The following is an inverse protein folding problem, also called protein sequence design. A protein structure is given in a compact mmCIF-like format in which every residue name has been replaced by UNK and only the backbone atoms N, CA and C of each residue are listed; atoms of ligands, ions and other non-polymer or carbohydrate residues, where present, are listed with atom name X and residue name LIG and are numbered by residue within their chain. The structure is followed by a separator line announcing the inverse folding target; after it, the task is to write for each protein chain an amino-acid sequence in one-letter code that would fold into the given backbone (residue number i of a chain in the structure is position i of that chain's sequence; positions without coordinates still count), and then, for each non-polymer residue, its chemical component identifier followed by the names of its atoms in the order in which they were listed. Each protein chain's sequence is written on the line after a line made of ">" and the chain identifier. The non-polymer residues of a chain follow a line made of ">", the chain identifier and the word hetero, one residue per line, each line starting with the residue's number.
data_IF_634308855101
#
_entry.id   IF_634308855101
#
_cell.length_a   1.000
_cell.length_b   1.000
_cell.length_c   1.000
_cell.angle_alpha   90.00
_cell.angle_beta   90.00
_cell.angle_gamma   90.00
#
_symmetry.space_group_name_H-M   'P 1'
#
loop_
_entity.id
_entity.type
_entity.pdbx_description
1 polymer ?
#
# COMPACT_ATOMS: atom_id res chain seq x y z
N UNK A 1 -3.83 -5.63 29.99
CA UNK A 1 -4.35 -6.16 29.10
C UNK A 1 -4.67 -6.31 27.44
N UNK A 2 -4.42 -5.20 27.13
CA UNK A 2 -4.58 -4.58 25.78
C UNK A 2 -3.36 -4.66 25.48
N UNK A 3 -1.80 -4.75 25.95
CA UNK A 3 -0.47 -4.94 25.63
C UNK A 3 0.07 -6.57 25.13
N UNK A 4 -0.64 -7.57 25.56
CA UNK A 4 -0.50 -9.04 25.07
C UNK A 4 -1.21 -8.97 23.96
N UNK A 5 -2.21 -8.53 23.28
CA UNK A 5 -2.67 -8.64 22.14
C UNK A 5 -1.73 -8.39 20.64
N UNK A 6 -1.12 -7.12 21.00
CA UNK A 6 -0.34 -6.67 19.90
C UNK A 6 0.80 -7.35 19.44
N UNK A 7 1.59 -8.20 20.24
CA UNK A 7 2.72 -8.99 20.40
C UNK A 7 2.21 -10.21 19.77
N UNK A 8 1.15 -10.21 19.48
CA UNK A 8 0.96 -12.10 18.79
C UNK A 8 0.68 -11.47 17.64
N UNK A 9 0.15 -10.27 17.09
CA UNK A 9 -0.15 -10.24 15.59
C UNK A 9 1.57 -9.81 14.98
N UNK A 10 1.63 -9.03 15.65
CA UNK A 10 3.45 -8.83 15.20
C UNK A 10 4.30 -9.85 14.60
N UNK A 11 4.33 -11.04 16.08
CA UNK A 11 5.06 -11.92 16.03
C UNK A 11 4.81 -13.06 15.08
N UNK A 12 3.43 -13.18 14.68
CA UNK A 12 3.32 -14.09 13.61
C UNK A 12 3.31 -13.41 12.39
N UNK A 13 3.36 -12.01 11.94
CA UNK A 13 3.61 -11.52 10.86
C UNK A 13 5.15 -11.71 10.81
N UNK A 14 6.16 -11.33 11.62
CA UNK A 14 7.86 -11.62 11.72
C UNK A 14 7.83 -13.22 11.35
N UNK A 15 7.22 -14.10 11.96
CA UNK A 15 7.29 -15.85 12.03
C UNK A 15 7.02 -15.93 10.37
N UNK A 16 6.10 -15.42 9.70
CA UNK A 16 5.59 -15.85 8.57
C UNK A 16 6.52 -15.39 7.80
N UNK A 17 7.19 -14.41 7.98
CA UNK A 17 7.87 -13.46 6.55
C UNK A 17 9.39 -13.79 6.44
N UNK A 18 9.77 -14.57 8.30
CA UNK A 18 10.84 -15.04 8.20
C UNK A 18 10.83 -16.80 7.56
N UNK A 19 10.24 -17.28 7.73
CA UNK A 19 9.92 -18.49 7.24
C UNK A 19 9.77 -18.70 5.32
N UNK A 20 9.25 -17.34 5.10
CA UNK A 20 9.16 -17.21 3.43
C UNK A 20 10.36 -17.24 2.63
N UNK A 21 11.21 -16.26 3.41
CA UNK A 21 12.42 -15.85 2.80
C UNK A 21 12.35 -14.50 1.62
N UNK A 22 11.12 -14.13 1.80
CA UNK A 22 10.39 -12.90 0.94
C UNK A 22 11.46 -12.36 0.28
N UNK A 23 12.20 -11.68 1.13
CA UNK A 23 13.49 -10.94 0.13
C UNK A 23 14.12 -11.44 -1.01
N UNK A 24 14.44 -12.77 -0.44
CA UNK A 24 15.33 -13.60 -1.65
C UNK A 24 14.71 -14.40 -2.79
N UNK A 25 12.98 -14.61 -2.29
CA UNK A 25 12.67 -15.51 -3.50
C UNK A 25 12.44 -15.35 -4.60
N UNK A 26 12.76 -16.12 -5.60
CA UNK A 26 12.45 -16.06 -7.37
C UNK A 26 11.37 -15.09 -7.73
N UNK A 27 10.28 -15.93 -7.21
CA UNK A 27 8.73 -15.57 -7.75
C UNK A 27 8.53 -13.70 -7.40
N UNK A 28 9.31 -12.84 -6.75
CA UNK A 28 8.94 -12.08 -6.68
C UNK A 28 10.30 -11.08 -6.66
N UNK A 29 11.23 -11.61 -7.96
CA UNK A 29 12.24 -10.80 -8.71
C UNK A 29 11.39 -10.18 -9.59
N UNK A 30 12.27 -9.31 -10.00
CA UNK A 30 11.90 -8.55 -11.29
C UNK A 30 12.65 -8.34 -12.47
N UNK A 31 13.52 -9.96 -12.32
CA UNK A 31 13.73 -10.92 -13.22
C UNK A 31 13.03 -11.85 -13.82
N UNK A 32 11.37 -12.03 -12.86
CA UNK A 32 10.38 -13.02 -12.79
C UNK A 32 9.63 -12.25 -14.12
N UNK A 33 9.30 -12.15 -14.87
CA UNK A 33 7.76 -11.26 -16.20
C UNK A 33 6.55 -11.49 -15.78
N UNK A 34 6.30 -12.56 -14.86
CA UNK A 34 5.13 -12.71 -14.17
C UNK A 34 5.17 -11.58 -13.14
N UNK A 35 5.71 -11.54 -12.24
CA UNK A 35 5.94 -10.75 -10.97
C UNK A 35 6.14 -9.07 -12.02
N UNK A 36 7.31 -8.78 -12.89
CA UNK A 36 7.21 -7.46 -13.59
C UNK A 36 6.18 -7.15 -13.96
N UNK A 37 5.62 -8.12 -14.31
CA UNK A 37 3.59 -7.93 -15.40
C UNK A 37 2.95 -7.41 -14.32
N UNK A 38 2.77 -7.99 -13.57
CA UNK A 38 2.03 -7.67 -11.56
C UNK A 38 2.17 -5.97 -11.26
N UNK A 39 3.81 -6.00 -11.30
CA UNK A 39 4.44 -4.44 -10.64
C UNK A 39 4.00 -3.29 -11.75
N UNK A 40 3.75 -3.54 -13.10
CA UNK A 40 3.48 -2.71 -13.69
C UNK A 40 2.06 -2.15 -13.90
N UNK A 41 1.24 -3.36 -13.49
CA UNK A 41 -0.27 -2.90 -13.46
C UNK A 41 -0.05 -2.11 -12.01
N UNK A 42 0.69 -2.37 -10.91
CA UNK A 42 0.32 -1.17 -9.99
C UNK A 42 1.06 0.05 -10.53
N UNK A 43 2.04 0.29 -11.14
CA UNK A 43 2.90 1.22 -11.40
C UNK A 43 2.09 2.11 -12.22
N UNK A 44 1.46 1.38 -13.44
CA UNK A 44 0.59 2.20 -14.70
C UNK A 44 -0.51 2.86 -13.34
N UNK A 45 -1.38 2.41 -12.44
CA UNK A 45 -2.52 2.49 -11.53
C UNK A 45 -1.97 3.86 -10.69
N UNK A 46 -0.75 3.73 -10.19
CA UNK A 46 -0.20 4.70 -9.60
C UNK A 46 0.29 5.84 -10.68
N UNK A 47 0.44 5.83 -11.57
CA UNK A 47 1.19 7.10 -12.37
C UNK A 47 -0.35 7.87 -13.01
N UNK A 48 -1.13 6.79 -13.26
CA UNK A 48 -2.82 7.87 -13.44
C UNK A 48 -3.20 8.41 -12.45
N UNK A 49 -2.94 7.80 -11.10
CA UNK A 49 -3.56 8.47 -9.99
C UNK A 49 -3.14 10.11 -9.86
N UNK A 50 -1.53 9.77 -9.77
CA UNK A 50 -0.63 10.77 -9.52
C UNK A 50 -0.87 12.22 -10.22
N UNK A 51 -1.44 11.54 -11.88
CA UNK A 51 -1.70 12.61 -12.55
C UNK A 51 -3.07 12.81 -12.36
N UNK A 52 -4.42 12.18 -11.99
CA UNK A 52 -5.76 12.46 -11.92
C UNK A 52 -5.80 13.83 -10.59
N UNK A 53 -4.90 13.53 -9.43
CA UNK A 53 -4.84 14.13 -8.36
C UNK A 53 -3.86 15.29 -8.48
N UNK A 54 -3.13 15.71 -9.76
CA UNK A 54 -2.60 16.82 -9.98
C UNK A 54 -1.02 16.55 -8.83
N UNK A 55 -0.14 15.71 -8.73
CA UNK A 55 0.58 15.44 -8.40
C UNK A 55 2.06 15.16 -8.51
N UNK A 56 1.87 14.53 -10.19
CA UNK A 56 2.46 14.01 -10.62
C UNK A 56 3.75 15.62 -11.44
N UNK A 57 3.42 16.80 -11.59
CA UNK A 57 4.10 18.06 -11.84
C UNK A 57 4.90 17.98 -10.91
N UNK A 58 4.86 17.93 -9.17
CA UNK A 58 5.65 18.47 -8.38
C UNK A 58 5.79 17.36 -7.25
N UNK A 59 6.13 15.78 -7.73
CA UNK A 59 6.54 14.78 -7.18
C UNK A 59 7.83 15.37 -5.87
N UNK A 60 8.85 15.62 -6.42
CA UNK A 60 9.79 15.93 -6.17
C UNK A 60 9.64 16.66 -4.50
N UNK A 61 8.05 17.50 -4.38
CA UNK A 61 8.31 18.60 -3.33
C UNK A 61 7.40 17.63 -2.35
N UNK A 62 6.80 16.25 -2.44
CA UNK A 62 5.46 15.69 -2.26
C UNK A 62 6.55 14.65 -1.30
N UNK A 63 6.43 14.76 0.45
CA UNK A 63 6.15 13.81 1.27
C UNK A 63 5.59 12.78 0.97
N UNK A 64 5.69 11.49 0.74
CA UNK A 64 5.44 9.69 0.66
C UNK A 64 5.88 9.00 1.91
N UNK A 65 5.17 8.74 2.47
CA UNK A 65 4.70 7.52 3.46
C UNK A 65 4.52 6.39 2.61
N UNK A 66 5.83 5.39 2.70
CA UNK A 66 5.15 3.95 2.02
C UNK A 66 5.10 3.22 3.65
N UNK A 67 4.10 2.54 3.40
CA UNK A 67 3.09 1.58 4.51
C UNK A 67 3.66 0.03 4.59
N UNK A 68 4.46 -0.17 5.48
CA UNK A 68 4.71 -1.78 4.90
C UNK A 68 5.45 -1.47 4.01
N UNK A 69 6.98 -0.63 3.98
CA UNK A 69 7.57 -0.75 2.83
C UNK A 69 8.10 -2.32 2.45
N UNK A 70 8.38 -2.87 3.95
CA UNK A 70 9.19 -3.94 3.51
C UNK A 70 10.77 -3.57 3.58
N UNK A 71 11.38 -4.23 2.38
CA UNK A 71 13.33 -4.07 1.84
C UNK A 71 13.12 -3.03 0.95
N UNK A 72 12.05 -1.91 1.05
CA UNK A 72 12.01 -0.33 0.19
C UNK A 72 11.37 -1.16 -1.32
N UNK A 73 11.11 -1.95 -1.72
CA UNK A 73 11.03 -2.38 -3.20
C UNK A 73 10.61 -1.54 -3.78
N UNK A 74 9.42 -0.25 -3.49
CA UNK A 74 8.84 1.00 -4.23
C UNK A 74 9.73 1.90 -4.41
N UNK A 75 10.70 2.38 -3.55
CA UNK A 75 11.59 3.28 -3.29
C UNK A 75 12.39 3.70 -4.49
N UNK A 76 13.21 2.98 -5.44
CA UNK A 76 13.67 2.60 -6.58
C UNK A 76 12.73 3.68 -7.46
N UNK A 77 11.42 3.23 -7.85
CA UNK A 77 10.33 3.47 -8.39
C UNK A 77 9.91 4.52 -8.46
N UNK A 78 9.57 5.27 -7.24
CA UNK A 78 9.38 7.02 -6.83
C UNK A 78 10.24 7.73 -7.53
N UNK A 79 11.87 7.03 -6.58
CA UNK A 79 12.95 8.54 -7.12
C UNK A 79 12.67 8.48 -9.01
N UNK A 80 12.56 7.41 -9.57
CA UNK A 80 12.69 7.10 -10.84
C UNK A 80 11.59 7.93 -11.58
N UNK A 81 10.42 7.72 -10.54
CA UNK A 81 9.59 9.37 -11.02
C UNK A 81 9.69 10.33 -10.88
N UNK A 82 10.99 10.42 -10.47
CA UNK A 82 10.90 12.24 -9.87
C UNK A 82 10.89 12.61 -8.42
N UNK A 83 10.27 11.61 -7.28
CA UNK A 83 10.60 11.98 -6.18
C UNK A 83 12.02 12.25 -5.13
N UNK A 84 11.97 13.41 -4.66
CA UNK A 84 13.71 13.58 -3.45
C UNK A 84 13.46 12.30 -2.85
N UNK A 85 14.92 11.45 -2.68
CA UNK A 85 14.45 10.53 -1.88
C UNK A 85 14.69 11.14 -0.32
N UNK A 86 14.59 12.32 -0.09
CA UNK A 86 14.91 12.32 1.45
C UNK A 86 13.52 12.97 1.65
N UNK A 87 12.62 12.68 0.81
CA UNK A 87 10.95 12.97 1.36
C UNK A 87 10.00 11.74 0.99
N UNK A 88 10.81 10.69 1.02
CA UNK A 88 10.48 9.24 1.10
C UNK A 88 10.83 8.57 2.22
N UNK A 89 9.62 7.99 2.76
CA UNK A 89 9.53 7.51 4.34
C UNK A 89 9.03 5.99 4.09
N UNK A 90 9.57 5.36 4.86
CA UNK A 90 8.82 3.76 4.71
C UNK A 90 8.95 3.71 6.98
N UNK A 91 7.58 2.36 6.87
CA UNK A 91 7.36 2.01 7.64
C UNK A 91 7.55 0.73 7.76
N UNK A 92 7.60 -0.50 8.51
CA UNK A 92 7.53 -1.44 8.61
C UNK A 92 7.88 -2.11 9.94
N UNK A 93 6.57 -3.32 11.01
CA UNK A 93 7.12 -3.42 11.81
C UNK A 93 8.15 -4.54 11.95
N UNK A 94 8.88 -4.80 10.69
CA UNK A 94 10.05 -5.95 10.51
C UNK A 94 11.23 -5.29 10.85
N UNK A 95 11.96 -5.04 11.69
CA UNK A 95 12.84 -4.56 12.35
C UNK A 95 13.99 -4.93 10.90
N UNK A 96 14.33 -5.98 10.94
CA UNK A 96 15.27 -6.78 9.87
C UNK A 96 14.89 -5.93 8.15
N UNK A 97 13.57 -5.89 8.07
CA UNK A 97 13.56 -5.39 6.79
C UNK A 97 13.88 -3.67 6.49
N UNK A 98 13.08 -2.92 7.36
CA UNK A 98 14.07 -1.39 8.15
C UNK A 98 15.10 -1.37 7.33
N UNK A 99 16.00 -2.47 8.57
CA UNK A 99 17.80 -2.21 8.00
C UNK A 99 18.14 -2.75 6.82
N UNK A 100 17.65 -3.21 6.22
CA UNK A 100 17.51 -4.16 4.44
C UNK A 100 17.16 -3.02 4.15
N UNK A 101 16.54 -2.01 4.35
CA UNK A 101 15.77 -0.67 3.39
C UNK A 101 16.88 0.23 3.17
N UNK A 102 16.97 0.86 4.72
CA UNK A 102 18.13 1.58 5.14
C UNK A 102 19.38 1.59 4.18
N UNK A 103 20.01 0.58 4.26
CA UNK A 103 21.00 -0.51 3.77
C UNK A 103 21.13 0.10 1.98
N UNK A 104 19.88 -0.22 1.32
CA UNK A 104 19.64 -0.28 0.33
C UNK A 104 19.75 1.76 -0.43
N UNK A 105 18.56 2.08 0.52
CA UNK A 105 18.63 3.51 0.39
C UNK A 105 19.11 4.28 1.52
N UNK A 106 20.08 4.54 2.15
CA UNK A 106 20.71 5.25 2.71
C UNK A 106 20.19 6.79 2.73
N UNK A 107 19.44 7.70 1.85
CA UNK A 107 19.22 8.77 1.23
C UNK A 107 17.77 8.82 1.82
N UNK A 108 17.23 7.95 2.05
CA UNK A 108 15.72 7.95 2.22
C UNK A 108 15.32 7.70 4.08
N UNK A 109 14.32 8.09 4.24
CA UNK A 109 13.72 7.84 6.17
C UNK A 109 12.91 6.44 6.14
N UNK A 110 13.49 5.88 7.09
CA UNK A 110 13.43 4.46 7.43
C UNK A 110 13.20 4.14 8.83
N UNK A 111 11.88 3.61 9.51
CA UNK A 111 11.44 3.75 10.90
C UNK A 111 10.65 2.75 10.91
N UNK A 112 11.07 1.67 12.18
CA UNK A 112 10.65 0.53 12.40
C UNK A 112 9.40 1.11 13.21
N UNK A 113 7.94 0.63 13.19
CA UNK A 113 7.01 1.24 13.48
C UNK A 113 6.60 -0.04 14.38
N UNK A 114 5.75 0.09 15.71
CA UNK A 114 4.68 -0.62 16.54
C UNK A 114 3.17 -0.76 16.14
N UNK A 115 2.73 -1.64 16.16
CA UNK A 115 1.19 -1.67 15.54
C UNK A 115 0.63 -1.20 16.53
N UNK A 116 -0.76 -0.07 15.30
CA UNK A 116 -1.30 0.93 15.91
C UNK A 116 -0.93 2.36 16.01
N UNK A 117 0.53 2.44 15.64
CA UNK A 117 1.28 4.08 15.76
C UNK A 117 2.38 4.12 14.68
N UNK A 118 2.18 5.01 13.91
CA UNK A 118 2.66 5.47 12.85
C UNK A 118 3.43 6.47 13.53
N UNK A 119 4.78 6.39 13.63
CA UNK A 119 6.06 6.84 14.36
C UNK A 119 6.53 8.88 14.11
N UNK A 120 5.03 9.39 13.48
CA UNK A 120 5.19 10.39 12.57
C UNK A 120 4.32 11.54 13.27
N UNK A 121 4.49 12.84 13.40
CA UNK A 121 3.25 13.93 13.75
C UNK A 121 1.91 13.92 12.77
N UNK A 122 0.91 14.69 13.01
CA UNK A 122 -0.24 14.32 12.28
C UNK A 122 0.40 15.39 11.05
N UNK A 123 -0.50 14.63 10.03
CA UNK A 123 -0.20 16.14 8.52
C UNK A 123 0.94 15.82 8.45
N UNK A 124 1.97 14.61 8.59
CA UNK A 124 3.08 15.13 7.61
C UNK A 124 3.65 14.57 6.58
N UNK A 125 2.87 13.77 5.85
CA UNK A 125 2.49 13.46 4.44
C UNK A 125 1.05 13.32 3.31
N UNK A 126 1.92 13.76 2.29
CA UNK A 126 0.80 14.53 1.00
C UNK A 126 0.48 13.19 0.54
N UNK A 127 1.43 11.92 0.38
CA UNK A 127 1.05 10.55 -0.02
C UNK A 127 1.04 9.30 0.88
N UNK A 128 0.22 8.58 1.32
CA UNK A 128 0.37 7.49 2.03
C UNK A 128 -0.32 6.43 1.36
N UNK A 129 1.19 5.58 0.76
CA UNK A 129 1.23 4.40 -0.14
C UNK A 129 1.39 3.01 0.55
N UNK A 130 0.03 1.69 0.28
CA UNK A 130 0.55 0.82 0.84
C UNK A 130 0.37 -0.10 -0.10
N UNK A 131 0.83 -1.26 0.03
CA UNK A 131 0.95 -2.52 -1.57
C UNK A 131 0.69 -3.47 -0.43
N UNK A 132 -0.23 -4.10 -0.14
CA UNK A 132 -0.52 -5.50 0.00
C UNK A 132 0.00 -5.79 1.98
N UNK A 133 -0.58 -5.08 2.09
CA UNK A 133 -0.33 -4.84 3.80
C UNK A 133 -1.60 -5.22 4.89
N UNK A 134 -2.31 -4.38 4.53
CA UNK A 134 -3.68 -4.74 5.08
C UNK A 134 -4.18 -6.33 5.21
N UNK A 135 -3.83 -7.10 4.21
CA UNK A 135 -4.23 -8.63 4.13
C UNK A 135 -3.59 -9.28 4.76
N UNK A 136 -2.68 -8.63 5.23
CA UNK A 136 -1.87 -9.50 6.54
C UNK A 136 -2.17 -8.73 7.91
N UNK A 137 -2.56 -8.34 7.90
CA UNK A 137 -3.38 -8.37 9.04
C UNK A 137 -4.69 -9.02 9.51
N UNK A 138 -4.70 -9.67 10.21
CA UNK A 138 -5.69 -10.57 10.59
C UNK A 138 -6.70 -9.82 11.47
N UNK A 139 -6.23 -9.48 12.33
CA UNK A 139 -6.75 -8.54 13.60
C UNK A 139 -7.91 -7.39 12.88
N UNK A 140 -8.85 -7.45 13.11
CA UNK A 140 -10.18 -6.44 12.62
C UNK A 140 -10.02 -4.71 13.62
N UNK A 141 -8.92 -5.05 14.42
CA UNK A 141 -9.42 -3.52 15.15
C UNK A 141 -8.26 -3.21 14.86
N UNK A 142 -7.18 -3.82 14.66
CA UNK A 142 -5.91 -3.28 14.51
C UNK A 142 -5.87 -2.74 12.76
N UNK A 143 -6.68 -3.51 12.01
CA UNK A 143 -6.82 -2.84 10.56
C UNK A 143 -7.98 -1.32 10.72
N UNK A 144 -8.51 -1.22 11.43
CA UNK A 144 -9.12 0.01 11.69
C UNK A 144 -8.54 1.02 12.60
N UNK A 145 -7.85 0.53 13.75
CA UNK A 145 -6.62 1.56 14.08
C UNK A 145 -5.86 1.77 13.11
N UNK A 146 -4.96 0.72 12.61
CA UNK A 146 -4.09 1.05 11.54
C UNK A 146 -4.66 2.49 10.40
N UNK A 147 -6.05 1.75 9.65
CA UNK A 147 -6.62 3.03 8.76
C UNK A 147 -6.30 4.16 9.49
N UNK A 148 -6.91 4.49 10.65
CA UNK A 148 -6.88 5.56 11.42
C UNK A 148 -5.42 6.41 11.43
N UNK A 149 -4.94 5.87 11.91
CA UNK A 149 -3.13 6.66 11.91
C UNK A 149 -2.96 6.88 9.91
N UNK A 150 -3.03 6.18 9.46
CA UNK A 150 -3.16 6.18 7.55
C UNK A 150 -3.33 7.52 7.79
N UNK A 151 -4.23 8.03 8.30
CA UNK A 151 -5.57 9.37 7.64
C UNK A 151 -4.82 10.58 8.63
N UNK A 152 -4.40 10.08 10.34
CA UNK A 152 -4.04 10.91 10.97
C UNK A 152 -2.40 11.73 10.52
N UNK A 153 -1.82 10.66 9.74
CA UNK A 153 -0.58 11.32 9.26
C UNK A 153 -0.74 12.11 8.05
N UNK A 154 -1.73 11.98 7.39
CA UNK A 154 -1.69 12.63 6.20
C UNK A 154 -2.26 13.70 5.93
N UNK A 155 -1.58 14.49 5.18
CA UNK A 155 -2.13 16.05 5.54
C UNK A 155 -3.64 16.41 4.94
N UNK A 156 -4.16 17.49 5.12
CA UNK A 156 -5.30 17.84 4.43
C UNK A 156 -5.37 18.06 3.01
N UNK A 157 -6.58 17.31 2.00
CA UNK A 157 -6.15 17.06 0.61
C UNK A 157 -4.35 16.25 0.05
N UNK A 158 -3.99 15.47 0.95
CA UNK A 158 -3.22 14.27 0.94
C UNK A 158 -3.92 13.29 0.30
N UNK A 159 -3.29 12.28 -0.50
CA UNK A 159 -4.00 10.90 -0.64
C UNK A 159 -3.55 9.67 -0.19
N UNK A 160 -4.38 8.82 0.10
CA UNK A 160 -3.87 7.27 0.57
C UNK A 160 -4.03 6.53 -1.00
N UNK A 161 -2.78 5.61 -1.49
CA UNK A 161 -2.61 4.91 -2.79
C UNK A 161 -2.85 3.68 -2.12
N UNK A 162 -4.04 2.82 -2.41
CA UNK A 162 -4.38 1.28 -1.63
C UNK A 162 -4.02 0.45 -2.88
N UNK A 163 -3.57 -0.69 -3.00
CA UNK A 163 -3.33 -1.95 -3.67
C UNK A 163 -3.59 -2.87 -2.65
N UNK A 164 -4.73 -3.67 -2.53
CA UNK A 164 -4.97 -5.26 -2.16
C UNK A 164 -5.72 -6.00 -2.71
N UNK A 165 -5.33 -7.62 -2.23
CA UNK A 165 -6.39 -8.42 -3.21
C UNK A 165 -7.64 -8.47 -2.44
N UNK A 166 -8.43 -9.28 -3.37
CA UNK A 166 -9.55 -9.10 -2.93
C UNK A 166 -10.67 -10.14 -3.03
N UNK A 167 -9.83 -11.35 -3.66
CA UNK A 167 -10.06 -13.13 -3.21
C UNK A 167 -8.95 -13.70 -2.14
N UNK A 168 -9.64 -14.19 -1.35
CA UNK A 168 -9.11 -15.31 -0.30
C UNK A 168 -8.21 -16.51 -1.01
N UNK A 169 -7.14 -16.39 -0.80
CA UNK A 169 -6.33 -17.63 -0.72
C UNK A 169 -6.28 -19.12 -0.07
N UNK A 170 -7.20 -19.79 -0.73
CA UNK A 170 -6.92 -21.35 -0.16
C UNK A 170 -5.81 -21.49 0.70
N UNK A 171 -4.78 -21.62 0.10
CA UNK A 171 -3.84 -22.19 0.26
C UNK A 171 -2.46 -21.29 1.21
N UNK A 172 -3.66 -20.16 1.61
CA UNK A 172 -2.44 -19.00 2.40
C UNK A 172 -3.40 -18.63 3.94
N UNK A 173 -3.66 -19.33 4.83
CA UNK A 173 -4.48 -18.70 6.07
C UNK A 173 -3.94 -17.45 6.46
N UNK A 174 -2.79 -16.87 5.95
CA UNK A 174 -2.31 -16.26 6.94
C UNK A 174 -2.59 -14.83 5.92
N UNK A 175 -3.23 -14.66 5.36
CA UNK A 175 -3.65 -13.17 4.75
C UNK A 175 -5.11 -13.37 4.45
N UNK A 176 -6.06 -12.42 4.55
CA UNK A 176 -7.58 -12.16 4.40
C UNK A 176 -7.88 -11.11 3.63
N UNK A 177 -8.56 -11.52 2.12
CA UNK A 177 -8.70 -10.83 1.60
C UNK A 177 -9.50 -9.20 1.79
N UNK A 178 -8.85 -8.12 1.19
CA UNK A 178 -9.81 -6.58 1.86
C UNK A 178 -10.98 -6.07 0.64
N UNK A 179 -12.31 -6.35 0.70
CA UNK A 179 -13.26 -6.01 -0.50
C UNK A 179 -13.24 -4.55 -0.01
N UNK A 180 -14.37 -3.97 -1.47
CA UNK A 180 -13.96 -2.32 -1.82
C UNK A 180 -15.08 -2.17 -0.43
N UNK A 181 -16.43 -3.17 0.27
CA UNK A 181 -16.77 -2.83 1.56
C UNK A 181 -15.61 -2.63 2.82
N UNK A 182 -14.77 -3.56 3.05
CA UNK A 182 -13.87 -3.55 4.11
C UNK A 182 -13.26 -1.82 3.74
N UNK A 183 -12.83 -1.91 2.57
CA UNK A 183 -12.09 -0.41 2.16
C UNK A 183 -13.10 0.69 2.87
N UNK A 184 -14.15 0.92 2.55
CA UNK A 184 -14.63 1.92 2.99
C UNK A 184 -15.27 1.69 4.40
N UNK A 185 -15.35 0.93 5.05
CA UNK A 185 -15.62 1.24 6.32
C UNK A 185 -14.17 1.21 7.38
N UNK A 186 -12.93 1.02 6.76
CA UNK A 186 -11.89 1.56 7.34
C UNK A 186 -11.69 2.73 7.02
N UNK A 187 -12.41 3.63 6.00
CA UNK A 187 -11.95 4.82 5.43
C UNK A 187 -13.48 5.77 5.99
N UNK A 188 -13.91 6.07 6.64
CA UNK A 188 -15.34 6.61 6.47
C UNK A 188 -15.31 7.94 5.96
N UNK A 189 -14.71 8.51 6.20
CA UNK A 189 -13.96 10.11 6.88
C UNK A 189 -13.53 10.33 5.76
N UNK A 190 -13.29 9.95 4.74
CA UNK A 190 -12.39 10.12 3.32
C UNK A 190 -13.53 10.17 2.05
N UNK A 191 -12.93 11.04 0.81
CA UNK A 191 -13.18 10.63 -0.17
C UNK A 191 -12.47 9.83 -1.24
N UNK A 192 -13.78 8.66 -1.45
CA UNK A 192 -13.38 7.94 -2.41
C UNK A 192 -12.95 9.01 -3.95
N UNK A 193 -11.68 8.95 -4.20
CA UNK A 193 -11.63 9.76 -6.15
C UNK A 193 -11.73 8.09 -7.31
N UNK A 194 -11.01 7.20 -6.69
CA UNK A 194 -11.15 6.05 -7.39
C UNK A 194 -10.83 4.78 -6.58
N UNK A 195 -11.86 3.77 -7.32
CA UNK A 195 -12.00 2.77 -7.20
C UNK A 195 -11.96 1.61 -8.13
N UNK A 196 -10.97 0.95 -8.23
CA UNK A 196 -11.00 -0.19 -9.76
C UNK A 196 -10.41 -1.23 -9.20
N UNK A 197 -10.80 -2.49 -9.96
CA UNK A 197 -9.54 -3.61 -10.60
C UNK A 197 -8.56 -3.72 -10.87
N UNK A 198 -7.39 -4.22 -10.40
CA UNK A 198 -6.07 -4.26 -11.48
C UNK A 198 -5.55 -6.00 -11.25
N UNK A 199 -4.46 -5.91 -11.45
CA UNK A 199 -3.57 -7.20 -11.31
C UNK A 199 -4.39 -8.70 -11.91
N UNK A 200 -3.66 -9.07 -13.01
CA UNK A 200 -4.42 -10.36 -13.88
C UNK A 200 -3.90 -11.22 -12.93
N UNK A 201 -5.06 -11.70 -12.96
CA UNK A 201 -4.95 -13.48 -11.94
C UNK A 201 -3.89 -14.27 -12.32
N UNK A 202 -3.28 -14.39 -11.01
CA UNK A 202 -1.97 -14.90 -10.95
C UNK A 202 -1.86 -16.47 -11.75
N UNK A 203 -3.19 -17.58 -11.64
CA UNK A 203 -2.66 -19.03 -12.41
C UNK A 203 -2.61 -18.44 -13.58
N UNK A 204 -3.52 -17.35 -14.46
CA UNK A 204 -3.80 -16.73 -16.06
C UNK A 204 -2.51 -15.88 -16.22
N UNK A 205 -1.98 -15.52 -15.24
CA UNK A 205 -0.49 -14.58 -15.75
C UNK A 205 0.39 -15.91 -15.73
N UNK A 206 0.51 -16.32 -15.06
CA UNK A 206 1.79 -17.55 -15.07
C UNK A 206 1.88 -18.68 -16.37
N UNK A 207 -0.11 -18.28 -17.02
CA UNK A 207 0.21 -19.57 -18.61
C UNK A 207 0.80 -18.12 -19.59
N UNK A 208 -0.18 -16.51 -19.51
CA UNK A 208 -0.09 -15.64 -20.80
C UNK A 208 1.02 -15.09 -20.70
N UNK A 209 1.90 -14.53 -19.86
CA UNK A 209 2.61 -13.38 -19.44
C UNK A 209 4.42 -14.37 -20.03
N UNK A 210 4.25 -15.31 -19.77
CA UNK A 210 5.61 -16.03 -20.66
C UNK A 210 5.16 -16.56 -22.18
N UNK A 211 4.27 -16.85 -22.65
CA UNK A 211 3.84 -16.77 -24.32
C UNK A 211 3.49 -15.69 -24.50
N UNK A 212 2.97 -14.80 -24.31
CA UNK A 212 2.99 -12.95 -24.96
C UNK A 212 2.37 -12.08 -23.94
N UNK A 213 3.15 -11.31 -23.64
CA UNK A 213 3.43 -10.01 -23.02
C UNK A 213 1.55 -9.49 -23.21
N UNK A 214 1.68 -9.10 -24.63
CA UNK A 214 0.24 -8.52 -25.12
C UNK A 214 -1.00 -9.05 -24.42
N UNK A 215 -0.84 -10.17 -25.05
CA UNK A 215 -1.99 -11.47 -24.47
C UNK A 215 -2.68 -10.77 -23.15
N UNK A 216 -1.53 -11.39 -22.32
CA UNK A 216 -1.94 -10.79 -21.13
C UNK A 216 -2.34 -9.57 -20.57
N UNK A 217 -1.84 -8.95 -21.12
CA UNK A 217 -1.89 -6.70 -21.13
C UNK A 217 -3.62 -6.69 -21.91
N UNK A 218 -3.53 -7.47 -22.97
CA UNK A 218 -5.03 -7.22 -23.63
C UNK A 218 -6.11 -8.33 -22.61
N UNK A 219 -5.97 -9.01 -22.06
CA UNK A 219 -7.07 -9.63 -21.06
C UNK A 219 -6.75 -9.55 -19.61
N UNK A 220 -5.99 -8.49 -18.87
CA UNK A 220 -6.14 -7.96 -17.88
C UNK A 220 -6.73 -6.59 -18.30
N UNK A 221 -6.80 -5.95 -19.38
CA UNK A 221 -7.44 -4.89 -20.05
C UNK A 221 -8.98 -5.00 -20.64
N UNK A 222 -9.39 -6.10 -20.87
CA UNK A 222 -10.64 -6.49 -21.80
C UNK A 222 -11.43 -7.30 -21.14
N UNK A 223 -10.78 -7.94 -19.45
CA UNK A 223 -11.64 -8.87 -18.69
C UNK A 223 -11.56 -8.33 -17.46
N UNK A 224 -12.11 -7.11 -16.89
CA UNK A 224 -11.69 -6.79 -15.53
C UNK A 224 -12.14 -8.22 -14.41
N UNK A 225 -13.18 -9.09 -14.59
CA UNK A 225 -13.49 -9.69 -13.81
C UNK A 225 -12.30 -10.80 -13.36
N UNK A 226 -11.32 -10.67 -13.90
CA UNK A 226 -10.20 -11.81 -13.78
C UNK A 226 -9.13 -11.16 -13.11
N UNK A 227 -9.27 -9.17 -13.11
CA UNK A 227 -8.21 -9.21 -12.19
C UNK A 227 -9.07 -9.20 -10.50
N UNK A 228 -7.45 -9.24 -9.84
CA UNK A 228 -7.46 -9.77 -8.19
C UNK A 228 -7.22 -8.71 -7.03
N UNK A 229 -7.00 -7.97 -7.94
CA UNK A 229 -6.57 -6.56 -6.91
C UNK A 229 -7.43 -5.64 -6.91
N UNK A 230 -7.78 -4.63 -5.76
CA UNK A 230 -8.52 -3.64 -5.83
C UNK A 230 -7.25 -2.62 -5.71
N UNK A 231 -7.39 -1.17 -6.46
CA UNK A 231 -6.73 -0.10 -6.37
C UNK A 231 -7.41 1.02 -6.08
N UNK A 232 -7.63 1.53 -5.33
CA UNK A 232 -8.12 2.82 -4.77
C UNK A 232 -7.02 4.39 -4.31
N UNK A 233 -7.92 5.02 -4.68
CA UNK A 233 -7.19 6.74 -4.43
C UNK A 233 -8.22 7.26 -3.36
N UNK A 234 -7.72 7.16 -2.05
CA UNK A 234 -9.21 8.07 -0.97
C UNK A 234 -7.61 9.42 -0.99
N UNK A 235 -9.06 10.27 -0.44
CA UNK A 235 -8.30 11.62 -0.37
C UNK A 235 -9.15 11.96 0.86
N UNK A 236 -7.94 12.69 2.04
CA UNK A 236 -8.55 13.19 3.29
C UNK A 236 -9.17 14.71 2.86
N UNK A 237 -10.54 14.68 3.37
CA UNK A 237 -11.15 16.35 3.43
C UNK A 237 -10.47 17.46 4.16
N UNK A 238 -10.67 18.62 3.75
CA UNK A 238 -10.33 19.30 4.65
C UNK A 238 -11.61 19.65 5.84
N UNK A 239 -11.32 19.60 6.90
CA UNK A 239 -12.50 19.83 7.73
C UNK A 239 -12.61 21.65 7.79
N UNK A 240 -13.44 21.83 6.56
CA UNK A 240 -14.16 23.13 6.66
C UNK A 240 -14.33 23.59 8.21
N UNK A 241 -14.37 24.62 8.52
CA UNK A 241 -14.33 25.26 10.40
C UNK A 241 -15.32 26.25 10.07
N UNK A 242 -16.37 25.73 9.00
CA UNK A 242 -17.48 26.38 8.69
C UNK A 242 -18.27 25.83 9.38
N UNK A 243 -18.58 24.52 9.84
CA UNK A 243 -19.70 23.65 10.63
C UNK A 243 -19.89 23.51 12.05
N UNK A 244 -19.02 24.50 12.64
CA UNK A 244 -18.69 24.28 14.23
C UNK A 244 -19.65 25.73 14.62
N UNK A 245 -20.28 26.27 13.70
CA UNK A 245 -21.00 27.67 14.07
C UNK A 245 -22.55 27.59 14.10
N UNK A 246 -23.06 26.34 13.25
CA UNK A 246 -24.29 25.99 13.27
C UNK A 246 -25.32 25.11 14.27
N UNK A 247 -23.75 24.39 14.92
CA UNK A 247 -24.76 23.89 16.40
C UNK A 247 -24.69 24.46 18.08
N UNK A 248 -24.78 25.81 17.40
CA UNK A 248 -24.49 26.17 18.95
C UNK A 248 -25.33 27.64 18.31
N UNK A 249 -26.49 27.18 18.50
CA UNK A 249 -27.31 28.17 18.15
C UNK A 249 -29.12 27.53 18.50
#
# INVERSE_FOLDING_TARGET
>A
MLCAINHNETDRINAIYSQRGYDNDPEYSDINPVYLHRMHSVERATLAALKNVGFHTKLADLKVLDFGCGNARWFGRWIAWGATPANLTGVDVRAKAIEMASDKFPQCIFQTMIPRHIPFANESFDIVFQNVVFSSILDSDLRHETAAEMVRVLKPNGVILWCDFIFNNPNNPNVKAVKRLDIKNLFPDVEELLMKRIILAPPIAKILVPLSWLAAEFTESCFPFLRTHVFAVLRKRELNSSTSLKEAI
#
